data_IF_521724512536
#
_entry.id   IF_521724512536
#
_cell.length_a   1.000
_cell.length_b   1.000
_cell.length_c   1.000
_cell.angle_alpha   90.00
_cell.angle_beta   90.00
_cell.angle_gamma   90.00
#
_symmetry.space_group_name_H-M   'P 1'
#
loop_
_entity.id
_entity.type
_entity.pdbx_description
1 polymer ?
#
# COMPACT_ATOMS: atom_id res chain seq x y z
N UNK A 1 14.06 24.90 -14.54
CA UNK A 1 13.91 23.54 -14.67
C UNK A 1 13.87 22.51 -15.38
N UNK A 2 13.68 22.90 -16.91
CA UNK A 2 13.69 21.76 -17.87
C UNK A 2 14.87 21.01 -18.23
N UNK A 3 16.50 21.57 -18.03
CA UNK A 3 17.45 20.44 -17.74
C UNK A 3 17.84 19.35 -16.96
N UNK A 4 17.36 19.45 -16.05
CA UNK A 4 17.27 18.31 -15.17
C UNK A 4 16.12 17.35 -15.50
N UNK A 5 15.63 17.70 -15.94
CA UNK A 5 14.32 17.08 -16.44
C UNK A 5 15.18 15.93 -17.55
N UNK A 6 15.56 16.48 -18.89
CA UNK A 6 15.73 15.65 -20.15
C UNK A 6 16.43 14.42 -19.36
N UNK A 7 17.81 14.99 -18.56
CA UNK A 7 18.82 14.17 -18.23
C UNK A 7 17.82 12.89 -17.07
N UNK A 8 16.88 12.77 -16.41
CA UNK A 8 16.22 12.21 -15.73
C UNK A 8 15.91 10.75 -16.85
N UNK A 9 14.64 11.32 -17.92
CA UNK A 9 14.77 10.58 -18.87
C UNK A 9 15.21 9.91 -19.84
N UNK A 10 16.43 10.25 -20.05
CA UNK A 10 17.61 9.40 -20.70
C UNK A 10 18.34 8.39 -20.01
N UNK A 11 17.88 8.70 -18.65
CA UNK A 11 18.47 7.81 -17.61
C UNK A 11 17.78 6.44 -17.63
N UNK A 12 16.34 6.46 -17.94
CA UNK A 12 15.29 5.66 -18.14
C UNK A 12 14.97 5.07 -19.54
N UNK A 13 14.86 6.04 -20.42
CA UNK A 13 14.71 5.23 -21.41
C UNK A 13 12.94 5.12 -21.73
N UNK A 14 12.55 5.35 -22.82
CA UNK A 14 11.04 4.92 -23.40
C UNK A 14 11.09 3.35 -23.06
N UNK A 15 11.88 2.19 -23.82
CA UNK A 15 11.22 1.31 -23.91
C UNK A 15 11.27 0.94 -22.34
N UNK A 16 12.42 0.79 -21.45
CA UNK A 16 12.08 0.74 -19.63
C UNK A 16 11.09 1.21 -18.97
N UNK A 17 10.81 2.82 -19.88
CA UNK A 17 9.94 3.08 -18.83
C UNK A 17 8.32 2.61 -19.11
N UNK A 18 7.93 2.82 -20.50
CA UNK A 18 6.62 0.96 -20.91
C UNK A 18 6.80 0.04 -20.29
N UNK A 19 7.95 -0.85 -20.15
CA UNK A 19 8.04 -2.07 -19.60
C UNK A 19 7.91 -1.76 -17.59
N UNK A 20 8.10 -1.32 -17.14
CA UNK A 20 7.77 -0.43 -16.03
C UNK A 20 6.62 -0.61 -15.88
N UNK A 21 5.56 0.61 -16.84
CA UNK A 21 4.34 0.86 -16.50
C UNK A 21 3.39 -0.02 -16.55
N UNK A 22 3.81 -1.34 -17.76
CA UNK A 22 3.27 -2.07 -17.78
C UNK A 22 3.28 -2.96 -16.90
N UNK A 23 4.34 -3.70 -16.43
CA UNK A 23 4.45 -4.59 -15.03
C UNK A 23 3.73 -3.80 -13.89
N UNK A 24 3.97 -2.60 -13.74
CA UNK A 24 3.24 -2.13 -12.83
C UNK A 24 1.85 -2.18 -12.54
N UNK A 25 0.87 -1.95 -14.00
CA UNK A 25 0.00 -2.59 -13.95
C UNK A 25 -0.43 -3.96 -14.20
N UNK A 26 0.26 -4.54 -14.78
CA UNK A 26 0.12 -5.92 -14.42
C UNK A 26 -0.07 -6.60 -12.84
N UNK A 27 0.66 -5.94 -11.87
CA UNK A 27 0.60 -5.85 -10.62
C UNK A 27 -1.05 -5.37 -9.85
N UNK A 28 -0.99 -4.10 -10.19
CA UNK A 28 -2.15 -3.48 -9.66
C UNK A 28 -3.66 -3.88 -9.91
N UNK A 29 -3.48 -4.08 -11.12
CA UNK A 29 -4.80 -5.10 -11.20
C UNK A 29 -5.25 -5.97 -10.82
N UNK A 30 -4.53 -7.34 -10.81
CA UNK A 30 -5.23 -8.34 -9.62
C UNK A 30 -4.63 -8.29 -7.97
N UNK A 31 -4.23 -7.24 -7.63
CA UNK A 31 -4.09 -6.54 -6.12
C UNK A 31 -5.02 -6.82 -5.36
N UNK A 32 -5.17 -7.85 -4.28
CA UNK A 32 -5.59 -8.08 -3.16
C UNK A 32 -6.95 -6.94 -2.63
N UNK A 33 -5.84 -5.81 -2.22
CA UNK A 33 -6.34 -4.61 -1.46
C UNK A 33 -6.72 -3.45 -2.60
N UNK A 34 -6.60 -3.04 -3.54
CA UNK A 34 -7.00 -2.09 -4.65
C UNK A 34 -6.86 -2.58 -6.55
N UNK A 35 -6.77 -3.61 -6.36
CA UNK A 35 -7.56 -4.20 -7.44
C UNK A 35 -8.96 -4.07 -8.46
N UNK A 36 -9.54 -3.81 -6.76
CA UNK A 36 -11.51 -3.53 -7.13
C UNK A 36 -11.66 -2.32 -7.33
N UNK A 37 -10.62 -1.55 -7.39
CA UNK A 37 -10.68 0.24 -8.12
C UNK A 37 -10.64 -0.17 -9.57
N UNK A 38 -10.00 -1.08 -9.66
CA UNK A 38 -8.98 -0.77 -11.31
C UNK A 38 -10.65 -2.12 -12.32
N UNK A 39 -11.44 -2.56 -11.00
CA UNK A 39 -12.41 -3.28 -11.96
C UNK A 39 -13.28 -2.76 -13.33
N UNK A 40 -13.50 -3.26 -14.22
CA UNK A 40 -13.42 -2.48 -15.61
C UNK A 40 -13.56 -1.30 -16.03
N UNK A 41 -12.08 -1.12 -15.85
CA UNK A 41 -11.27 0.27 -16.15
C UNK A 41 -10.03 -0.44 -17.52
N UNK A 42 -10.52 -0.10 -18.68
CA UNK A 42 -9.41 -0.02 -19.85
C UNK A 42 -7.64 -0.33 -19.50
N UNK A 43 -7.62 -1.35 -19.12
CA UNK A 43 -5.64 -1.37 -18.67
C UNK A 43 -4.93 -0.36 -19.51
N UNK A 44 -5.26 -0.75 -21.05
CA UNK A 44 -4.23 -0.10 -21.78
C UNK A 44 -4.05 1.18 -21.78
N UNK A 45 -5.64 2.05 -21.66
CA UNK A 45 -5.75 3.48 -21.46
C UNK A 45 -5.19 4.21 -20.12
N UNK A 46 -4.94 3.55 -19.31
CA UNK A 46 -4.15 3.27 -18.11
C UNK A 46 -2.79 3.69 -18.05
N UNK A 47 -2.43 2.64 -19.10
CA UNK A 47 -0.49 2.43 -18.80
C UNK A 47 -0.56 3.79 -19.85
N UNK A 48 -1.37 3.96 -20.75
CA UNK A 48 -1.14 5.19 -21.56
C UNK A 48 -0.93 6.60 -21.16
N UNK A 49 -2.07 6.83 -19.89
CA UNK A 49 -2.44 8.00 -19.16
C UNK A 49 -0.68 7.92 -18.29
N UNK A 50 -0.40 6.99 -17.94
CA UNK A 50 0.59 6.79 -16.00
C UNK A 50 1.72 7.14 -17.28
N UNK A 51 2.20 6.44 -18.61
CA UNK A 51 3.13 6.38 -19.39
C UNK A 51 3.40 8.32 -19.73
N UNK A 52 2.68 8.86 -19.96
CA UNK A 52 2.18 10.34 -21.02
C UNK A 52 2.97 10.94 -19.49
N UNK A 53 1.98 10.63 -18.08
CA UNK A 53 2.33 11.82 -17.20
C UNK A 53 3.99 11.44 -16.75
N UNK A 54 4.26 10.55 -16.62
CA UNK A 54 5.79 10.27 -16.16
C UNK A 54 6.73 10.30 -16.97
N UNK A 55 6.24 10.18 -18.08
CA UNK A 55 7.58 10.58 -19.44
C UNK A 55 7.73 12.34 -19.39
N UNK A 56 6.53 12.89 -19.33
CA UNK A 56 6.70 14.08 -19.27
C UNK A 56 7.33 15.29 -18.21
N UNK A 57 6.63 13.98 -17.03
CA UNK A 57 7.32 14.64 -15.85
C UNK A 57 8.34 14.39 -15.81
N UNK A 58 9.60 13.44 -16.16
CA UNK A 58 10.65 12.96 -16.39
C UNK A 58 11.71 13.60 -17.48
N UNK A 59 11.00 14.82 -18.28
CA UNK A 59 11.40 15.41 -18.92
C UNK A 59 11.84 15.03 -20.52
N UNK A 60 10.18 13.75 -21.07
CA UNK A 60 10.77 13.18 -22.33
C UNK A 60 10.75 13.90 -22.99
N UNK A 61 11.43 14.40 -24.36
CA UNK A 61 10.94 15.28 -25.69
C UNK A 61 9.55 14.80 -26.11
N UNK A 62 8.86 16.02 -26.91
CA UNK A 62 7.36 15.92 -27.28
C UNK A 62 6.41 14.91 -26.59
N UNK A 63 6.71 14.68 -25.37
CA UNK A 63 5.67 14.06 -24.77
C UNK A 63 5.04 15.05 -24.28
N UNK A 64 3.05 14.79 -24.34
CA UNK A 64 2.59 15.52 -23.15
C UNK A 64 1.46 14.96 -22.88
N UNK A 65 1.27 15.04 -21.64
CA UNK A 65 0.10 14.28 -20.71
C UNK A 65 -1.19 14.95 -20.87
N UNK A 66 -2.00 14.35 -21.94
CA UNK A 66 -3.43 14.52 -22.16
C UNK A 66 -4.53 14.16 -21.52
N UNK A 67 -4.17 13.29 -20.40
CA UNK A 67 -5.61 12.97 -19.18
C UNK A 67 -6.09 13.95 -18.47
N UNK A 68 -6.88 13.85 -17.69
CA UNK A 68 -7.40 14.50 -16.51
C UNK A 68 -6.69 14.93 -15.50
N UNK A 69 -6.41 16.08 -14.87
CA UNK A 69 -5.92 16.44 -13.81
C UNK A 69 -5.96 15.23 -12.91
N UNK A 70 -5.28 14.88 -11.74
CA UNK A 70 -5.51 13.63 -10.71
C UNK A 70 -6.14 13.91 -9.57
N UNK A 71 -7.26 15.14 -9.15
CA UNK A 71 -7.91 15.93 -8.72
C UNK A 71 -9.39 15.30 -8.87
N UNK A 72 -9.46 15.69 -10.42
CA UNK A 72 -10.49 15.38 -11.27
C UNK A 72 -10.86 13.70 -11.79
N UNK A 73 -9.28 13.28 -11.81
CA UNK A 73 -9.70 11.72 -12.26
C UNK A 73 -9.71 11.10 -11.05
N UNK A 74 -9.89 11.41 -9.68
CA UNK A 74 -9.64 10.77 -8.52
C UNK A 74 -10.88 11.01 -7.68
N UNK A 75 -11.16 12.06 -8.00
CA UNK A 75 -12.06 13.20 -7.34
C UNK A 75 -13.56 12.30 -6.95
N UNK A 76 -14.37 11.16 -7.87
CA UNK A 76 -15.22 10.31 -7.78
C UNK A 76 -15.18 8.86 -7.26
N UNK A 77 -14.13 8.82 -6.62
CA UNK A 77 -13.67 7.80 -5.81
C UNK A 77 -12.94 7.68 -4.20
N UNK A 78 -13.41 7.12 -3.06
CA UNK A 78 -13.16 6.92 -1.90
C UNK A 78 -12.27 6.08 -2.29
N UNK A 79 -10.67 7.28 -2.28
CA UNK A 79 -9.21 6.62 -1.74
C UNK A 79 -9.43 6.84 -0.32
N UNK A 80 -8.88 5.68 0.60
CA UNK A 80 -7.89 6.03 1.86
C UNK A 80 -6.25 5.61 1.47
N UNK A 81 -5.68 6.37 2.97
CA UNK A 81 -4.31 6.84 2.73
C UNK A 81 -3.61 4.98 2.36
N UNK A 82 -3.75 3.95 2.95
CA UNK A 82 -3.75 2.71 3.09
C UNK A 82 -4.20 2.15 1.37
N UNK A 83 -4.45 2.54 0.25
CA UNK A 83 -4.90 2.43 -0.62
C UNK A 83 -3.42 3.21 -1.74
N UNK A 84 -3.73 4.62 -1.02
CA UNK A 84 -2.36 5.16 -1.87
C UNK A 84 -0.86 4.70 -1.76
N UNK A 85 -0.95 4.23 -0.11
CA UNK A 85 0.67 3.40 0.14
C UNK A 85 0.69 1.92 -0.21
N UNK A 86 -0.61 1.06 -0.79
CA UNK A 86 -0.14 0.14 -1.44
C UNK A 86 -0.14 0.33 -2.70
N UNK A 87 -0.45 0.95 -3.36
CA UNK A 87 -0.33 1.71 -5.54
C UNK A 87 1.15 2.10 -4.98
N UNK A 88 1.48 2.76 -4.35
CA UNK A 88 2.87 3.43 -4.25
C UNK A 88 4.34 2.13 -3.65
N UNK A 89 3.76 1.35 -3.05
CA UNK A 89 4.47 0.11 -2.88
C UNK A 89 4.91 -0.93 -4.15
N UNK A 90 3.53 -1.31 -4.71
CA UNK A 90 4.13 -2.01 -5.75
C UNK A 90 4.73 -0.75 -7.10
N UNK A 91 4.63 0.17 -6.89
CA UNK A 91 5.53 0.71 -8.14
C UNK A 91 6.60 1.14 -7.51
N UNK A 92 7.28 0.50 -5.87
CA UNK A 92 8.93 0.61 -5.32
C UNK A 92 8.96 -0.58 -5.84
N UNK A 93 8.67 -1.87 -5.67
CA UNK A 93 8.81 -3.12 -6.31
C UNK A 93 8.87 -3.49 -7.83
N UNK A 94 8.45 -2.75 -8.53
CA UNK A 94 8.26 -2.97 -9.87
C UNK A 94 9.68 -2.14 -10.01
N UNK A 95 9.82 -0.72 -9.50
CA UNK A 95 10.94 -0.11 -9.78
C UNK A 95 12.54 -1.06 -9.46
N UNK A 96 12.61 -1.52 -8.65
CA UNK A 96 13.15 -2.24 -7.94
C UNK A 96 13.74 -3.80 -8.94
N UNK A 97 12.38 -4.02 -9.47
CA UNK A 97 12.76 -5.29 -10.04
C UNK A 97 13.27 -5.17 -12.09
N UNK A 98 12.81 -4.02 -12.26
CA UNK A 98 13.63 -3.03 -13.47
C UNK A 98 14.94 -2.67 -13.47
N UNK A 99 15.86 -2.69 -12.40
CA UNK A 99 16.59 -1.85 -11.67
C UNK A 99 16.68 -0.51 -12.27
N UNK A 100 16.00 -0.03 -12.41
CA UNK A 100 15.71 1.38 -12.53
C UNK A 100 17.00 2.37 -11.61
N UNK A 101 17.32 3.32 -12.58
CA UNK A 101 18.63 4.35 -11.98
C UNK A 101 18.09 4.67 -10.89
N UNK A 102 18.62 4.82 -9.52
CA UNK A 102 18.63 5.23 -8.27
C UNK A 102 17.79 6.91 -8.03
N UNK A 103 18.86 7.42 -8.57
CA UNK A 103 17.70 9.00 -8.97
C UNK A 103 16.64 9.05 -9.60
N UNK A 104 16.85 8.32 -10.52
CA UNK A 104 14.95 8.10 -11.23
C UNK A 104 13.44 7.63 -10.30
N UNK A 105 14.10 6.61 -9.62
CA UNK A 105 13.62 6.05 -8.63
C UNK A 105 13.05 7.07 -7.75
N UNK A 106 14.19 7.78 -6.73
CA UNK A 106 14.08 8.59 -5.59
C UNK A 106 12.39 9.83 -6.43
N UNK A 107 13.36 10.63 -7.33
CA UNK A 107 12.48 11.47 -7.73
C UNK A 107 10.73 11.10 -8.39
N UNK A 108 10.89 10.46 -9.15
CA UNK A 108 9.27 9.53 -9.16
C UNK A 108 8.71 9.29 -8.48
N UNK A 109 9.33 8.51 -6.77
CA UNK A 109 8.36 7.94 -6.15
C UNK A 109 8.40 9.73 -5.38
N UNK A 110 9.05 10.46 -5.03
CA UNK A 110 9.06 11.96 -4.65
C UNK A 110 7.74 12.49 -4.96
N UNK A 111 7.56 12.88 -6.78
CA UNK A 111 6.85 13.23 -7.27
C UNK A 111 5.10 12.39 -7.32
N UNK A 112 4.80 11.24 -7.03
CA UNK A 112 4.07 10.25 -6.25
C UNK A 112 3.30 10.90 -5.18
N UNK A 113 4.33 10.85 -4.03
CA UNK A 113 3.80 11.23 -2.76
C UNK A 113 3.49 12.83 -2.79
N UNK A 114 4.20 13.54 -3.84
CA UNK A 114 3.40 15.03 -3.97
C UNK A 114 1.87 14.83 -4.16
N UNK A 115 1.92 13.79 -5.12
CA UNK A 115 0.58 13.74 -5.46
C UNK A 115 -0.54 13.60 -4.63
N UNK A 116 -0.71 13.14 -3.27
CA UNK A 116 -1.52 12.24 -2.50
C UNK A 116 -2.71 13.17 -2.49
N UNK A 117 -2.63 15.01 -1.68
CA UNK A 117 -3.42 15.87 -0.96
C UNK A 117 -4.38 15.73 -2.58
N UNK A 118 -4.22 15.86 -3.85
CA UNK A 118 -5.16 15.80 -5.00
C UNK A 118 -5.68 14.16 -5.33
N UNK A 119 -5.51 12.88 -4.56
CA UNK A 119 -5.79 11.68 -4.79
C UNK A 119 -6.45 11.67 -3.50
N UNK A 120 -5.85 11.78 -2.48
CA UNK A 120 -7.02 11.41 -1.06
C UNK A 120 -6.73 12.54 0.03
N UNK A 121 -7.90 12.51 0.82
CA UNK A 121 -7.54 13.37 1.65
C UNK A 121 -7.41 12.86 2.91
N UNK A 122 -6.86 11.70 3.01
CA UNK A 122 -6.33 11.24 4.07
C UNK A 122 -4.70 11.56 4.03
N UNK A 123 -3.89 12.52 4.52
CA UNK A 123 -2.55 12.83 4.60
C UNK A 123 -1.60 11.21 5.04
N UNK A 124 -1.79 10.68 5.60
CA UNK A 124 -1.00 9.60 5.98
C UNK A 124 -1.42 8.51 7.25
N UNK A 125 -1.46 7.52 7.22
CA UNK A 125 -1.90 6.85 8.65
C UNK A 125 -0.36 6.80 9.59
N UNK A 126 -0.36 8.61 9.85
CA UNK A 126 0.27 8.73 11.03
C UNK A 126 -0.68 8.55 12.49
N UNK A 127 -0.26 7.14 13.32
CA UNK A 127 -0.92 7.17 14.54
C UNK A 127 0.16 8.93 15.50
N UNK A 128 -0.53 9.37 15.49
CA UNK A 128 -0.28 11.08 16.02
C UNK A 128 -1.02 10.27 17.33
N UNK A 129 0.03 9.68 18.27
CA UNK A 129 -0.28 9.14 19.78
C UNK A 129 -0.56 10.29 20.61
N UNK A 130 -1.85 11.01 20.72
CA UNK A 130 -1.93 12.02 21.60
C UNK A 130 -2.07 11.61 22.71
N UNK A 131 -2.25 10.27 23.07
CA UNK A 131 -1.71 9.59 24.41
C UNK A 131 -0.27 9.45 25.19
N UNK A 132 0.45 10.27 24.28
CA UNK A 132 1.68 10.67 25.21
C UNK A 132 2.27 11.73 26.44
N UNK A 133 0.81 12.22 26.67
CA UNK A 133 0.98 13.49 27.17
C UNK A 133 0.72 12.75 29.24
N UNK A 134 1.34 12.69 30.15
CA UNK A 134 1.34 12.40 31.45
C UNK A 134 -0.30 12.47 31.42
N UNK A 135 -1.01 11.64 32.48
CA UNK A 135 -2.30 11.92 32.78
C UNK A 135 -2.45 12.92 34.04
N UNK A 136 -3.21 14.20 33.93
CA UNK A 136 -3.14 15.07 34.84
C UNK A 136 -2.73 14.25 36.48
N UNK A 137 -2.33 13.70 37.36
CA UNK A 137 -2.41 13.97 38.78
C UNK A 137 -3.24 12.35 39.10
N UNK A 138 -3.24 11.44 38.36
CA UNK A 138 -3.85 10.04 39.01
C UNK A 138 -2.73 9.06 38.87
N UNK A 139 -2.87 8.10 39.89
CA UNK A 139 -1.91 7.21 39.96
C UNK A 139 -2.51 5.84 38.94
N UNK A 140 -1.58 5.59 38.21
CA UNK A 140 -1.75 4.74 37.09
C UNK A 140 -2.89 3.20 38.27
N UNK A 141 -4.29 3.42 37.38
CA UNK A 141 -5.14 1.80 37.92
C UNK A 141 -4.18 0.46 37.50
N UNK A 142 -4.05 -0.36 38.57
CA UNK A 142 -2.89 -1.46 38.31
C UNK A 142 -3.66 -2.75 37.45
N UNK A 143 -2.48 -3.11 36.92
CA UNK A 143 -3.29 -3.90 35.01
C UNK A 143 -3.90 -4.52 35.82
N UNK A 144 -4.89 -5.14 34.66
CA UNK A 144 -6.32 -6.08 35.22
C UNK A 144 -6.06 -7.51 34.60
N UNK A 145 -4.37 -7.69 34.99
CA UNK A 145 -4.12 -8.77 35.49
C UNK A 145 -3.37 -9.49 36.97
N UNK A 146 -4.19 -8.91 37.44
CA UNK A 146 -3.39 -8.45 39.09
C UNK A 146 -3.96 -8.83 39.85
N UNK A 147 -4.95 -10.54 40.04
CA UNK A 147 -6.00 -10.60 40.65
C UNK A 147 -5.18 -12.33 40.79
N UNK A 148 -4.77 -12.73 42.05
CA UNK A 148 -4.71 -14.53 41.77
C UNK A 148 -5.76 -15.18 42.00
N UNK A 149 -5.49 -16.04 41.11
CA UNK A 149 -6.58 -17.51 40.94
C UNK A 149 -6.75 -17.98 42.03
N UNK A 150 -8.08 -17.89 42.86
CA UNK A 150 -8.25 -18.52 43.88
C UNK A 150 -7.81 -20.25 43.29
N UNK A 151 -6.89 -20.83 44.49
CA UNK A 151 -7.26 -22.37 44.43
C UNK A 151 -8.25 -22.67 45.15
N UNK A 152 -8.93 -23.41 44.38
CA UNK A 152 -10.06 -24.18 44.75
C UNK A 152 -9.90 -25.75 44.64
N UNK A 153 -9.62 -26.48 45.65
CA UNK A 153 -9.74 -28.12 45.95
C UNK A 153 -9.31 -28.98 44.82
N UNK A 154 -9.02 -30.00 45.12
CA UNK A 154 -8.94 -31.49 44.77
C UNK A 154 -9.73 -32.08 45.35
N UNK A 155 -10.78 -33.17 45.01
CA UNK A 155 -10.74 -33.90 46.06
C UNK A 155 -11.72 -35.07 44.97
N UNK A 156 -10.97 -36.15 44.77
CA UNK A 156 -11.31 -37.48 44.76
C UNK A 156 -12.23 -38.13 43.52
N UNK A 157 -11.36 -38.96 42.75
CA UNK A 157 -11.74 -40.06 42.16
C UNK A 157 -12.58 -41.17 43.08
N UNK A 158 -13.22 -42.01 42.46
CA UNK A 158 -13.08 -42.95 41.14
C UNK A 158 -14.30 -43.80 40.87
N UNK A 159 -15.09 -44.27 39.74
CA UNK A 159 -15.51 -45.06 38.74
C UNK A 159 -15.48 -45.28 37.28
N UNK A 160 -13.59 -46.03 37.15
CA UNK A 160 -13.55 -46.76 36.06
C UNK A 160 -14.78 -47.42 35.58
N UNK A 161 -14.97 -47.50 34.49
CA UNK A 161 -15.34 -48.45 33.53
C UNK A 161 -15.66 -48.18 32.03
N UNK A 162 -14.46 -49.10 31.07
CA UNK A 162 -14.40 -49.07 30.37
C UNK A 162 -14.93 -50.46 29.67
N UNK A 163 -15.53 -50.19 28.74
CA UNK A 163 -16.49 -51.72 28.68
C UNK A 163 -16.15 -51.76 27.28
N UNK A 164 -14.75 -52.72 27.21
CA UNK A 164 -14.33 -53.60 25.98
C UNK A 164 -15.35 -54.55 25.75
N UNK A 165 -15.74 -54.70 24.46
CA UNK A 165 -16.47 -56.23 24.08
C UNK A 165 -17.46 -56.31 22.83
N UNK A 166 -17.78 -56.75 21.78
CA UNK A 166 -17.06 -57.93 21.17
C UNK A 166 -17.54 -58.46 20.20
N UNK A 167 -16.72 -58.50 18.98
CA UNK A 167 -17.15 -58.97 17.82
C UNK A 167 -17.12 -61.11 17.88
N UNK A 168 -19.00 -61.56 17.61
CA UNK A 168 -18.34 -62.76 17.11
C UNK A 168 -19.43 -62.80 15.64
N UNK A 169 -19.19 -63.53 14.67
CA UNK A 169 -18.07 -64.96 13.84
C UNK A 169 -18.40 -64.84 13.00
#
# INVERSE_FOLDING_TARGET
MTERGAELFAKIGEAKLRAVIADFYDRVFPDVMIGFMFAGKDKQHLIDREYEMTAKFLGAPGVTYTGRTMRAAHGGHTIFGGHFERRLQILRETLADHDVDPEVVRVWIDHTLALRDQITRDKGSECKDTSSGPPPGGEPAPPRWSEPAKAGERGQDPAARIKLGRKPG
#
